data_IF_505112024016
#
_entry.id   IF_505112024016
#
_cell.length_a   1.000
_cell.length_b   1.000
_cell.length_c   1.000
_cell.angle_alpha   90.00
_cell.angle_beta   90.00
_cell.angle_gamma   90.00
#
_symmetry.space_group_name_H-M   'P 1'
#
loop_
_entity.id
_entity.type
_entity.pdbx_description
1 polymer ?
#
# COMPACT_ATOMS: atom_id res chain seq x y z
N UNK A 1 -14.78 -2.16 -7.99
CA UNK A 1 -13.55 -2.73 -7.77
C UNK A 1 -12.59 -1.21 -8.61
N UNK A 2 -11.15 -0.85 -8.31
CA UNK A 2 -10.30 -0.13 -8.37
C UNK A 2 -9.58 -0.87 -9.83
N UNK A 3 -9.22 0.26 -10.61
CA UNK A 3 -8.86 -0.20 -11.70
C UNK A 3 -7.37 -1.38 -11.75
N UNK A 4 -6.81 -2.37 -11.87
CA UNK A 4 -5.48 -2.76 -11.72
C UNK A 4 -4.34 -2.05 -12.30
N UNK A 5 -3.41 -2.14 -11.33
CA UNK A 5 -2.02 -1.50 -12.19
C UNK A 5 -1.14 -2.02 -13.34
N UNK A 6 -0.54 -1.60 -13.80
CA UNK A 6 0.25 -2.05 -15.19
C UNK A 6 1.60 -2.75 -14.53
N UNK A 7 2.33 -2.19 -13.13
CA UNK A 7 3.45 -2.65 -12.90
C UNK A 7 2.96 -2.44 -11.13
N UNK A 8 3.72 -3.91 -10.97
CA UNK A 8 3.41 -4.05 -9.35
C UNK A 8 4.90 -4.06 -8.91
N UNK A 9 5.11 -3.56 -7.13
CA UNK A 9 6.00 -4.03 -7.08
C UNK A 9 6.42 -4.85 -6.05
N UNK A 10 6.97 -5.59 -6.02
CA UNK A 10 7.67 -7.39 -5.26
C UNK A 10 7.37 -7.35 -3.39
N UNK A 11 7.83 -5.85 -2.92
CA UNK A 11 7.25 -5.68 -1.77
C UNK A 11 7.08 -3.74 -1.68
N UNK A 12 5.36 -3.47 -1.01
CA UNK A 12 5.22 -2.21 -1.02
C UNK A 12 6.06 -0.91 -0.34
N UNK A 13 6.28 -0.16 -0.69
CA UNK A 13 6.84 0.57 -0.45
C UNK A 13 6.09 1.57 0.54
N UNK A 14 6.65 1.79 1.95
CA UNK A 14 5.75 2.30 3.25
C UNK A 14 6.35 4.11 2.42
N UNK A 15 5.24 5.04 2.68
CA UNK A 15 5.41 6.19 2.49
C UNK A 15 5.76 7.07 3.36
N UNK A 16 5.92 7.97 3.40
CA UNK A 16 5.93 9.19 4.20
C UNK A 16 4.79 9.96 4.21
N UNK A 17 4.28 10.78 5.55
CA UNK A 17 3.45 11.13 5.28
C UNK A 17 3.66 12.67 6.09
N UNK A 18 2.88 13.88 5.31
CA UNK A 18 2.83 15.02 5.96
C UNK A 18 1.47 16.20 5.89
N UNK A 19 1.05 16.24 6.94
CA UNK A 19 0.01 17.17 6.94
C UNK A 19 -1.64 16.32 6.99
N UNK A 20 -1.25 14.53 7.70
CA UNK A 20 -2.03 13.54 7.05
C UNK A 20 -2.10 13.01 5.63
N UNK A 21 -1.27 13.43 4.80
CA UNK A 21 -1.42 13.14 3.20
C UNK A 21 -0.32 11.95 3.17
N UNK A 22 -0.28 11.05 2.25
CA UNK A 22 0.52 10.58 1.99
C UNK A 22 2.00 10.88 0.79
N UNK A 23 2.78 10.96 0.50
CA UNK A 23 3.96 11.95 -0.07
C UNK A 23 4.52 10.43 -0.89
N UNK A 24 4.45 10.57 -2.11
CA UNK A 24 5.57 9.99 -3.34
C UNK A 24 5.89 10.79 -4.84
N UNK A 25 6.74 11.51 -4.29
CA UNK A 25 6.94 12.43 -5.33
C UNK A 25 6.00 13.45 -5.67
N UNK A 26 5.83 14.25 -4.70
CA UNK A 26 4.57 15.30 -4.18
C UNK A 26 3.76 14.60 -3.61
N UNK A 27 2.87 15.82 -2.93
CA UNK A 27 1.57 15.03 -1.65
C UNK A 27 0.58 14.54 -3.08
N UNK A 28 0.43 13.37 -2.55
CA UNK A 28 -0.51 12.38 -3.43
C UNK A 28 -2.08 12.89 -3.00
N UNK A 29 -2.58 13.38 -4.48
CA UNK A 29 -3.97 13.57 -4.46
C UNK A 29 -4.68 12.39 -4.66
N UNK A 30 -6.24 11.53 -3.68
CA UNK A 30 -6.46 10.80 -3.99
C UNK A 30 -7.88 10.74 -4.31
N UNK A 31 -8.07 10.33 -5.78
CA UNK A 31 -8.33 9.70 -6.88
C UNK A 31 -9.81 9.14 -6.72
N UNK A 32 -9.62 7.67 -6.30
CA UNK A 32 -10.96 6.51 -6.10
C UNK A 32 -10.30 5.42 -5.01
N UNK A 33 -11.13 5.32 -3.93
CA UNK A 33 -11.53 4.21 -3.39
C UNK A 33 -12.27 5.03 -1.83
N UNK A 34 -11.85 4.43 -0.27
CA UNK A 34 -10.93 3.18 -0.71
C UNK A 34 -11.81 1.67 -1.31
N UNK A 35 -11.20 0.68 -1.85
CA UNK A 35 -11.19 -0.69 -2.38
C UNK A 35 -11.01 -1.72 -1.14
N UNK A 36 -11.44 -2.40 0.18
CA UNK A 36 -10.80 -2.71 0.82
C UNK A 36 -11.02 -4.51 0.09
N UNK A 37 -9.29 -4.51 0.64
CA UNK A 37 -9.08 -5.87 0.43
C UNK A 37 -8.57 -6.82 2.01
N UNK A 38 -8.92 -7.66 2.14
CA UNK A 38 -8.99 -8.63 3.77
C UNK A 38 -8.08 -9.35 3.25
N UNK A 39 -7.05 -10.14 4.21
CA UNK A 39 -5.88 -11.21 4.16
C UNK A 39 -4.95 -11.29 3.65
N UNK A 40 -3.82 -11.90 4.02
CA UNK A 40 -2.58 -11.96 4.41
C UNK A 40 -1.84 -11.99 2.70
N UNK A 41 -1.87 -11.60 1.27
CA UNK A 41 -1.72 -12.00 0.36
C UNK A 41 -0.30 -11.81 0.19
N UNK A 42 0.13 -10.83 0.53
CA UNK A 42 1.83 -10.14 0.32
C UNK A 42 2.72 -11.03 1.06
N UNK A 43 2.38 -11.52 2.44
CA UNK A 43 3.26 -12.23 2.90
C UNK A 43 3.54 -13.40 2.54
N UNK A 44 3.08 -14.49 0.90
CA UNK A 44 3.26 -15.86 0.55
C UNK A 44 4.62 -15.55 -0.58
N UNK A 45 5.17 -14.64 -0.80
CA UNK A 45 6.11 -14.98 -2.00
C UNK A 45 7.26 -14.28 -2.02
N UNK A 46 7.87 -14.52 -0.88
CA UNK A 46 9.06 -14.09 -0.24
C UNK A 46 9.66 -15.60 -0.09
N UNK A 47 9.76 -16.53 -1.26
CA UNK A 47 10.95 -17.73 -1.02
C UNK A 47 12.63 -17.05 -0.92
N UNK A 48 12.65 -17.86 -0.15
CA UNK A 48 14.15 -17.66 0.45
C UNK A 48 14.53 -16.47 1.43
N UNK A 49 14.75 -17.03 2.81
CA UNK A 49 15.32 -16.77 4.12
C UNK A 49 15.37 -15.13 4.30
N UNK A 50 14.76 -15.61 5.59
CA UNK A 50 15.02 -14.59 6.80
C UNK A 50 13.15 -13.71 6.84
N UNK A 51 12.32 -14.42 7.25
CA UNK A 51 11.22 -14.25 7.91
C UNK A 51 12.03 -13.29 9.46
N UNK A 52 12.18 -11.88 9.46
CA UNK A 52 12.43 -11.30 11.47
C UNK A 52 10.64 -10.23 11.16
N UNK A 53 10.01 -11.84 11.96
CA UNK A 53 9.00 -11.10 12.90
C UNK A 53 7.30 -11.49 12.24
N UNK A 54 7.19 -12.57 13.10
CA UNK A 54 5.57 -12.44 13.14
C UNK A 54 4.90 -12.98 12.08
N UNK A 55 5.11 -14.50 12.28
CA UNK A 55 3.99 -15.25 11.83
C UNK A 55 2.36 -15.32 12.07
N UNK A 56 2.21 -15.00 13.10
CA UNK A 56 0.78 -14.42 13.57
C UNK A 56 -0.02 -13.23 12.96
N UNK A 57 1.22 -11.90 12.35
CA UNK A 57 0.17 -10.73 12.22
C UNK A 57 -0.02 -11.31 10.54
N UNK A 58 0.06 -12.31 9.78
CA UNK A 58 -0.65 -12.09 8.02
C UNK A 58 -2.27 -12.50 8.31
N UNK A 59 -2.85 -12.81 9.67
CA UNK A 59 -4.36 -12.95 9.57
C UNK A 59 -5.20 -11.99 9.71
N UNK A 60 -4.81 -10.91 9.70
CA UNK A 60 -5.69 -10.00 9.99
C UNK A 60 -5.39 -8.27 9.40
N UNK A 61 -5.03 -8.71 8.06
CA UNK A 61 -3.90 -7.02 7.57
C UNK A 61 -5.49 -6.52 6.60
N UNK A 62 -6.30 -5.75 7.13
CA UNK A 62 -7.55 -4.84 6.39
C UNK A 62 -6.66 -3.86 5.58
N UNK A 63 -6.53 -3.88 4.35
CA UNK A 63 -6.00 -2.83 2.93
C UNK A 63 -7.10 -1.67 2.53
N UNK A 64 -6.97 -0.88 3.15
CA UNK A 64 -7.97 0.24 1.69
C UNK A 64 -7.17 0.70 0.46
N UNK A 65 -7.11 0.10 -0.70
CA UNK A 65 -6.61 0.39 -1.68
C UNK A 65 -7.10 2.14 -2.44
N UNK A 66 -6.13 2.58 -2.89
CA UNK A 66 -6.62 3.83 -3.52
C UNK A 66 -6.08 3.90 -5.16
N UNK A 67 -6.23 4.55 -5.79
CA UNK A 67 -5.61 5.30 -6.59
C UNK A 67 -5.64 6.72 -6.76
N UNK A 68 -3.86 7.12 -6.15
CA UNK A 68 -3.38 8.34 -6.14
C UNK A 68 -3.34 9.17 -7.68
N UNK A 69 -2.86 9.99 -7.72
CA UNK A 69 -2.40 10.85 -8.48
C UNK A 69 -0.94 11.61 -7.58
N UNK A 70 0.48 11.58 -8.00
CA UNK A 70 1.45 12.12 -7.98
C UNK A 70 1.85 13.23 -8.93
N UNK A 71 2.21 14.61 -8.78
CA UNK A 71 2.59 15.32 -9.85
C UNK A 71 3.66 14.99 -10.14
N UNK A 72 4.76 14.31 -10.07
CA UNK A 72 5.71 14.16 -10.73
C UNK A 72 6.11 12.70 -10.72
N UNK A 73 5.43 11.75 -10.12
CA UNK A 73 5.19 9.87 -10.31
C UNK A 73 4.22 9.18 -11.51
N UNK A 74 3.00 10.46 -11.80
CA UNK A 74 1.74 9.87 -12.56
C UNK A 74 0.70 9.24 -11.80
N UNK A 75 0.21 8.36 -12.21
CA UNK A 75 -1.51 7.25 -11.47
C UNK A 75 -0.43 6.39 -10.76
N UNK A 76 -0.99 6.21 -9.35
CA UNK A 76 -0.10 5.01 -8.45
C UNK A 76 -1.34 4.56 -8.01
N UNK A 77 -1.06 3.35 -7.61
CA UNK A 77 -1.91 2.35 -6.43
C UNK A 77 -0.79 2.14 -5.61
N UNK A 78 -1.96 2.75 -4.40
CA UNK A 78 -1.37 3.07 -2.95
C UNK A 78 -2.72 2.29 -1.96
N UNK A 79 -2.08 1.79 -0.82
CA UNK A 79 -2.80 1.84 0.31
C UNK A 79 -2.80 1.76 1.73
N UNK A 80 -3.67 2.08 2.55
CA UNK A 80 -3.64 2.51 3.87
C UNK A 80 -3.68 1.42 4.53
N UNK A 81 -3.31 0.81 5.55
CA UNK A 81 -2.94 -0.30 5.91
C UNK A 81 -3.10 0.34 7.63
N UNK A 82 -3.81 -0.86 8.40
CA UNK A 82 -3.75 -0.95 10.30
C UNK A 82 -2.90 -1.71 10.75
N UNK A 83 -2.88 -1.10 11.56
CA UNK A 83 -1.30 -1.72 12.24
C UNK A 83 -1.77 -1.49 13.71
N UNK A 84 -1.00 -2.68 14.90
CA UNK A 84 -1.17 -2.39 16.05
C UNK A 84 -1.41 -0.87 16.68
N UNK A 85 -2.84 -0.98 17.46
CA UNK A 85 -2.94 0.24 18.57
C UNK A 85 -3.55 1.53 17.84
N UNK A 86 -3.99 1.29 16.60
CA UNK A 86 -5.04 1.91 16.00
C UNK A 86 -4.23 3.03 15.33
N UNK A 87 -3.05 2.80 14.86
CA UNK A 87 -1.87 3.46 13.63
C UNK A 87 -2.24 3.02 12.47
N UNK A 88 -1.73 4.04 11.59
CA UNK A 88 -2.60 3.20 10.08
C UNK A 88 -0.94 3.62 9.39
N UNK A 89 -0.46 3.46 8.32
CA UNK A 89 0.44 3.61 7.58
C UNK A 89 0.30 3.54 5.82
N UNK A 90 0.94 4.52 5.01
CA UNK A 90 0.48 4.11 3.90
C UNK A 90 1.84 3.36 3.06
N UNK A 91 0.91 2.84 2.09
CA UNK A 91 2.37 2.12 1.31
C UNK A 91 1.95 2.14 -0.36
N UNK A 92 2.89 2.12 -1.08
CA UNK A 92 3.34 2.46 -2.53
C UNK A 92 2.94 0.59 -3.14
N UNK A 93 2.28 0.42 -3.69
CA UNK A 93 2.15 -1.09 -4.18
C UNK A 93 2.35 -1.42 -5.70
N UNK A 94 2.46 0.02 -6.58
CA UNK A 94 1.96 -0.18 -8.11
C UNK A 94 1.81 1.01 -9.05
N UNK A 95 2.00 0.90 -10.39
CA UNK A 95 2.00 2.36 -11.12
C UNK A 95 0.98 1.93 -12.42
N UNK A 96 0.18 3.03 -12.24
CA UNK A 96 -0.43 2.80 -14.05
C UNK A 96 0.45 3.71 -14.69
N UNK A 97 0.87 2.98 -16.23
CA UNK A 97 1.55 3.37 -17.06
C UNK A 97 2.62 2.59 -17.33
#
# INVERSE_FOLDING_TARGET
GLPLPTWILDAPLRLAEREHRPIYQGPLQMLLGPDRVEGGWWHRSAGDGHCHGGDEEALNVQRDYWLALSPHAGLLWVFQQRLAGDQTAWFLHGHFG
#
